data_IF_125718011240
#
_entry.id   IF_125718011240
#
_cell.length_a   1.000
_cell.length_b   1.000
_cell.length_c   1.000
_cell.angle_alpha   90.00
_cell.angle_beta   90.00
_cell.angle_gamma   90.00
#
_symmetry.space_group_name_H-M   'P 1'
#
loop_
_entity.id
_entity.type
_entity.pdbx_description
1 polymer ?
#
# COMPACT_ATOMS: atom_id res chain seq x y z
N UNK A 1 9.23 18.11 -2.06
CA UNK A 1 9.58 16.12 -1.97
C UNK A 1 8.18 15.93 -0.47
N UNK A 2 7.26 15.40 -1.03
CA UNK A 2 6.38 15.05 0.47
C UNK A 2 7.61 14.08 1.12
N UNK A 3 7.33 14.41 2.18
CA UNK A 3 8.00 13.06 2.89
C UNK A 3 7.10 11.56 2.98
N UNK A 4 8.31 10.54 2.64
CA UNK A 4 6.47 9.29 2.36
C UNK A 4 6.40 9.02 3.58
N UNK A 5 7.24 9.50 4.85
CA UNK A 5 6.87 8.78 6.12
C UNK A 5 5.47 9.42 6.99
N UNK A 6 5.36 10.66 6.66
CA UNK A 6 4.11 11.34 6.67
C UNK A 6 3.25 11.00 5.73
N UNK A 7 2.92 10.70 4.68
CA UNK A 7 2.05 9.73 3.92
C UNK A 7 1.74 8.44 4.38
N UNK A 8 2.71 8.05 5.00
CA UNK A 8 2.55 6.86 5.30
C UNK A 8 1.64 6.84 6.75
N UNK A 9 1.83 8.07 7.89
CA UNK A 9 1.26 8.09 9.04
C UNK A 9 -0.18 8.42 8.83
N UNK A 10 -0.22 9.59 7.98
CA UNK A 10 -2.17 10.17 7.56
C UNK A 10 -2.78 9.03 6.71
N UNK A 11 -1.88 8.24 5.88
CA UNK A 11 -3.11 6.89 5.09
C UNK A 11 -3.12 5.56 6.03
N UNK A 12 -2.23 5.82 7.16
CA UNK A 12 -1.90 4.27 7.89
C UNK A 12 -3.51 4.09 8.21
N UNK A 13 -4.30 4.61 8.91
CA UNK A 13 -5.42 4.18 9.27
C UNK A 13 -6.35 3.82 8.71
N UNK A 14 -6.29 4.58 6.95
CA UNK A 14 -7.35 3.98 6.45
C UNK A 14 -7.14 2.85 5.42
N UNK A 15 -5.40 2.64 5.11
CA UNK A 15 -5.16 1.19 4.99
C UNK A 15 -5.28 0.27 5.72
N UNK A 16 -5.23 0.35 7.01
CA UNK A 16 -5.36 -0.54 8.34
C UNK A 16 -6.76 -1.12 8.08
N UNK A 17 -7.75 -0.15 7.86
CA UNK A 17 -8.86 -0.49 7.79
C UNK A 17 -9.83 -1.44 6.54
N UNK A 18 -8.38 -1.30 5.26
CA UNK A 18 -9.30 -2.04 3.98
C UNK A 18 -9.01 -3.71 5.02
N UNK A 19 -9.80 -4.86 3.83
CA UNK A 19 -9.97 -5.59 4.17
C UNK A 19 -8.79 -6.71 3.82
N UNK A 20 -8.10 -7.55 4.88
CA UNK A 20 -6.80 -8.20 4.68
C UNK A 20 -5.71 -7.61 4.94
N UNK A 21 -5.59 -6.34 4.69
CA UNK A 21 -4.38 -5.33 5.35
C UNK A 21 -4.08 -5.83 7.03
N UNK A 22 -2.85 -6.08 7.07
CA UNK A 22 -2.00 -6.33 8.16
C UNK A 22 -0.69 -5.32 8.61
N UNK A 23 -0.58 -4.64 7.86
CA UNK A 23 0.75 -3.58 8.36
C UNK A 23 1.25 -2.46 7.13
N UNK A 24 1.70 -1.71 7.55
CA UNK A 24 1.68 -0.32 6.30
C UNK A 24 3.29 -0.47 6.78
N UNK A 25 3.97 0.07 5.53
CA UNK A 25 5.67 0.41 5.61
C UNK A 25 5.82 1.37 4.71
N UNK A 26 7.27 2.02 4.84
CA UNK A 26 7.83 2.54 4.04
C UNK A 26 9.27 2.08 3.27
N UNK A 27 9.02 1.64 1.98
CA UNK A 27 10.28 1.03 1.47
C UNK A 27 10.34 1.09 0.09
N UNK A 28 11.39 -0.20 -0.81
CA UNK A 28 11.23 0.09 -1.72
C UNK A 28 10.28 -0.76 -2.69
N UNK A 29 9.48 -0.67 -3.64
CA UNK A 29 8.47 -1.37 -4.59
C UNK A 29 9.11 -2.36 -5.03
N UNK A 30 8.49 -3.98 -4.53
CA UNK A 30 8.90 -5.21 -5.08
C UNK A 30 7.94 -5.34 -6.33
N UNK A 31 8.31 -5.44 -7.45
CA UNK A 31 7.46 -6.28 -8.43
C UNK A 31 8.23 -7.21 -8.96
N UNK A 32 7.27 -8.25 -9.18
CA UNK A 32 7.32 -9.79 -9.47
C UNK A 32 8.63 -10.65 -8.77
N UNK A 33 9.01 -10.19 -7.56
CA UNK A 33 10.21 -10.59 -6.66
C UNK A 33 11.34 -9.56 -7.05
N UNK A 34 11.12 -9.22 -7.77
CA UNK A 34 12.61 -7.46 -8.09
C UNK A 34 12.06 -6.47 -7.40
N UNK A 35 13.10 -6.33 -6.25
CA UNK A 35 12.68 -4.79 -5.67
C UNK A 35 13.29 -3.63 -6.79
N UNK A 36 12.65 -2.76 -6.75
CA UNK A 36 12.98 -1.26 -7.43
C UNK A 36 13.57 -0.13 -6.51
N UNK A 37 13.82 0.76 -7.78
CA UNK A 37 14.20 1.89 -6.80
C UNK A 37 13.65 2.96 -5.94
N UNK A 38 12.28 2.55 -6.32
CA UNK A 38 11.37 3.59 -6.53
C UNK A 38 10.80 3.68 -5.08
N UNK A 39 10.68 4.70 -4.32
CA UNK A 39 10.38 4.67 -2.42
C UNK A 39 8.62 4.59 -2.53
N UNK A 40 7.89 3.61 -1.81
CA UNK A 40 6.61 3.17 -2.13
C UNK A 40 6.16 3.36 -0.73
N UNK A 41 4.80 3.04 -0.53
CA UNK A 41 4.51 3.09 0.96
C UNK A 41 4.08 1.18 1.10
N UNK A 42 4.61 0.56 1.90
CA UNK A 42 4.76 -1.18 1.36
C UNK A 42 3.05 -1.28 2.27
N UNK A 43 2.02 -1.60 1.52
CA UNK A 43 1.29 -2.63 2.42
C UNK A 43 1.32 -4.02 2.22
N UNK A 44 1.23 -4.90 3.65
CA UNK A 44 1.09 -6.15 3.41
C UNK A 44 -0.44 -6.19 3.71
N UNK A 45 -0.65 -7.43 3.07
CA UNK A 45 -2.00 -8.14 3.34
C UNK A 45 -1.96 -9.32 4.03
N UNK A 46 -2.37 -10.13 4.64
CA UNK A 46 -2.63 -11.97 4.81
C UNK A 46 -2.51 -12.17 4.05
N UNK A 47 -3.62 -12.45 2.99
CA UNK A 47 -3.88 -12.95 1.67
C UNK A 47 -4.18 -12.01 0.19
N UNK A 48 -3.28 -11.96 -0.37
CA UNK A 48 -3.85 -11.77 -1.82
C UNK A 48 -5.20 -12.14 -2.77
N UNK A 49 -5.88 -11.45 -2.76
CA UNK A 49 -7.25 -11.90 -2.94
C UNK A 49 -7.16 -11.61 -5.07
N UNK A 50 -8.10 -12.04 -5.60
CA UNK A 50 -8.53 -11.43 -7.12
C UNK A 50 -9.43 -10.38 -7.18
N UNK A 51 -8.72 -9.54 -8.51
CA UNK A 51 -9.65 -8.11 -7.82
C UNK A 51 -11.57 -8.40 -7.95
N UNK A 52 -11.75 -9.80 -8.62
CA UNK A 52 -13.28 -10.22 -8.73
C UNK A 52 -13.74 -9.83 -7.50
N UNK A 53 -12.71 -10.61 -6.29
CA UNK A 53 -13.36 -10.77 -4.85
C UNK A 53 -13.26 -9.37 -3.49
N UNK A 54 -12.76 -8.56 -4.59
CA UNK A 54 -12.73 -7.32 -3.41
C UNK A 54 -13.17 -6.68 -4.22
N UNK A 55 -14.53 -5.63 -3.44
CA UNK A 55 -15.39 -4.46 -3.36
C UNK A 55 -14.11 -3.16 -3.81
N UNK A 56 -14.58 -2.16 -4.04
CA UNK A 56 -13.57 -1.30 -4.58
C UNK A 56 -13.15 -0.09 -3.09
N UNK A 57 -13.63 -0.47 -1.96
CA UNK A 57 -13.25 -0.09 -1.21
C UNK A 57 -12.15 -1.23 -0.07
N UNK A 58 -11.89 -2.16 -0.75
CA UNK A 58 -11.31 -3.56 -0.09
C UNK A 58 -9.78 -3.39 -0.95
N UNK A 59 -10.41 -2.63 -2.45
CA UNK A 59 -9.31 -2.45 -2.97
C UNK A 59 -7.82 -1.63 -2.33
N UNK A 60 -6.72 -1.58 -1.99
CA UNK A 60 -5.66 -1.42 -1.57
C UNK A 60 -5.42 -0.12 -2.99
N UNK A 61 -5.60 1.03 -2.76
CA UNK A 61 -5.23 2.11 -4.09
C UNK A 61 -4.05 1.95 -4.58
N UNK A 62 -3.65 2.35 -6.05
CA UNK A 62 -2.55 2.23 -6.28
C UNK A 62 -1.24 3.63 -6.13
N UNK A 63 -2.15 4.50 -5.49
CA UNK A 63 -1.38 5.76 -5.01
C UNK A 63 -2.25 6.45 -4.09
N UNK A 64 -1.27 6.95 -3.32
CA UNK A 64 -1.90 7.67 -2.09
C UNK A 64 -1.03 8.97 -1.75
N UNK A 65 -1.78 10.16 -1.94
CA UNK A 65 -1.18 11.56 -1.84
C UNK A 65 0.04 11.63 -3.11
N UNK A 66 0.11 10.95 -3.79
CA UNK A 66 0.68 10.79 -5.34
C UNK A 66 1.83 10.42 -5.03
N UNK A 67 2.36 9.37 -3.81
CA UNK A 67 3.46 8.13 -3.42
C UNK A 67 2.48 7.13 -3.67
N UNK A 68 3.53 6.25 -4.41
CA UNK A 68 3.37 4.48 -4.35
C UNK A 68 2.92 3.83 -3.79
N UNK A 69 2.38 2.69 -3.87
CA UNK A 69 1.98 1.71 -2.78
C UNK A 69 1.66 0.24 -3.05
#
# INVERSE_FOLDING_TARGET
MQDIRRVKAEYNDVLLGKRNVVACGVGYKEVDGVRTDELAVIVSVARKLPRAELTAADLVPQTVAGVQT
#
